data_IF_258962497720
#
_entry.id   IF_258962497720
#
_cell.length_a   1.000
_cell.length_b   1.000
_cell.length_c   1.000
_cell.angle_alpha   90.00
_cell.angle_beta   90.00
_cell.angle_gamma   90.00
#
_symmetry.space_group_name_H-M   'P 1'
#
loop_
_entity.id
_entity.type
_entity.pdbx_description
1 polymer ?
#
# COMPACT_ATOMS: atom_id res chain seq x y z
N UNK A 1 -24.16 9.47 -17.63
CA UNK A 1 -22.95 10.83 -17.49
C UNK A 1 -23.48 11.82 -19.09
N UNK A 2 -23.32 12.68 -18.95
CA UNK A 2 -22.96 13.44 -20.00
C UNK A 2 -22.05 13.67 -20.89
N UNK A 3 -21.15 14.28 -22.10
CA UNK A 3 -20.61 14.09 -22.39
C UNK A 3 -19.70 15.07 -22.24
N UNK A 4 -19.73 15.89 -21.11
CA UNK A 4 -19.07 17.17 -20.66
C UNK A 4 -18.86 16.61 -19.73
N UNK A 5 -19.31 16.16 -19.01
CA UNK A 5 -18.76 15.24 -17.64
C UNK A 5 -17.25 14.12 -17.98
N UNK A 6 -17.54 13.10 -19.25
CA UNK A 6 -16.69 12.65 -19.38
C UNK A 6 -15.35 13.29 -20.28
N UNK A 7 -15.80 14.46 -21.17
CA UNK A 7 -14.80 15.48 -21.49
C UNK A 7 -14.30 15.94 -20.18
N UNK A 8 -14.93 16.57 -19.45
CA UNK A 8 -14.04 16.93 -17.98
C UNK A 8 -12.96 16.21 -17.10
N UNK A 9 -13.47 14.95 -16.86
CA UNK A 9 -12.47 13.66 -16.48
C UNK A 9 -11.51 13.52 -17.42
N UNK A 10 -11.64 13.03 -18.49
CA UNK A 10 -10.30 13.12 -19.74
C UNK A 10 -9.58 13.97 -19.54
N UNK A 11 -9.91 15.42 -19.42
CA UNK A 11 -9.13 16.66 -19.54
C UNK A 11 -8.23 16.42 -18.19
N UNK A 12 -8.87 16.21 -17.07
CA UNK A 12 -8.41 16.21 -15.26
C UNK A 12 -7.69 15.16 -15.55
N UNK A 13 -7.90 13.86 -16.30
CA UNK A 13 -6.25 13.02 -15.90
C UNK A 13 -5.11 13.12 -17.04
N UNK A 14 -5.25 13.73 -18.21
CA UNK A 14 -4.27 14.12 -18.82
C UNK A 14 -3.58 15.50 -18.38
N UNK A 15 -4.15 16.55 -17.51
CA UNK A 15 -3.42 17.37 -16.62
C UNK A 15 -2.59 16.83 -15.40
N UNK A 16 -3.17 15.86 -14.96
CA UNK A 16 -2.63 15.29 -13.90
C UNK A 16 -1.45 14.29 -14.68
N UNK A 17 -1.59 13.23 -15.55
CA UNK A 17 0.08 13.26 -15.85
C UNK A 17 0.54 14.15 -16.49
N UNK A 18 0.68 15.33 -16.80
CA UNK A 18 1.64 16.19 -17.37
C UNK A 18 2.15 16.63 -15.87
N UNK A 19 1.28 16.83 -15.21
CA UNK A 19 1.76 17.24 -13.53
C UNK A 19 2.95 16.32 -12.79
N UNK A 20 2.60 15.10 -13.28
CA UNK A 20 3.06 13.85 -12.87
C UNK A 20 4.80 13.77 -12.99
N UNK A 21 4.66 13.94 -14.58
CA UNK A 21 5.94 14.55 -15.91
C UNK A 21 6.97 15.09 -14.59
N UNK A 22 6.59 16.77 -14.36
CA UNK A 22 6.63 17.45 -13.81
C UNK A 22 7.54 17.45 -12.48
N UNK A 23 6.41 16.32 -11.23
CA UNK A 23 6.76 16.23 -10.00
C UNK A 23 8.07 15.06 -10.13
N UNK A 24 7.94 14.17 -11.14
CA UNK A 24 8.91 13.07 -11.19
C UNK A 24 10.34 13.74 -11.33
N UNK A 25 10.39 14.35 -12.34
CA UNK A 25 11.21 15.08 -12.52
C UNK A 25 12.39 16.01 -11.63
N UNK A 26 10.98 17.19 -10.60
CA UNK A 26 11.70 17.86 -9.53
C UNK A 26 11.73 16.63 -8.77
N UNK A 27 11.60 15.67 -8.39
CA UNK A 27 11.56 15.01 -7.31
C UNK A 27 13.32 13.88 -7.81
N UNK A 28 13.46 14.09 -8.83
CA UNK A 28 13.97 12.78 -9.53
C UNK A 28 13.87 11.48 -8.97
N UNK A 29 12.45 11.25 -9.17
CA UNK A 29 12.11 9.76 -9.22
C UNK A 29 12.19 9.50 -7.70
N UNK A 30 12.54 10.37 -6.29
CA UNK A 30 12.27 9.92 -5.58
C UNK A 30 11.24 10.73 -4.15
N UNK A 31 11.04 9.79 -3.49
CA UNK A 31 9.46 10.12 -2.34
C UNK A 31 9.95 11.17 -1.92
N UNK A 32 9.44 12.01 -2.13
CA UNK A 32 9.77 13.46 -1.26
C UNK A 32 9.39 13.85 0.26
N UNK A 33 8.58 13.37 0.91
CA UNK A 33 8.29 13.07 2.10
C UNK A 33 7.11 11.92 2.78
N UNK A 34 6.88 11.76 3.65
CA UNK A 34 5.90 10.75 4.06
C UNK A 34 7.23 9.80 5.28
N UNK A 35 6.74 8.47 5.50
CA UNK A 35 7.54 7.38 5.91
C UNK A 35 8.77 6.84 4.83
N UNK A 36 8.39 6.90 3.83
CA UNK A 36 9.04 6.44 2.54
C UNK A 36 9.75 7.46 2.16
N UNK A 37 10.18 8.74 2.79
CA UNK A 37 11.33 9.50 2.08
C UNK A 37 11.65 9.38 2.05
N UNK A 38 12.71 9.70 0.47
CA UNK A 38 14.24 8.78 -0.23
C UNK A 38 14.38 7.48 -1.09
N UNK A 39 12.94 7.01 -0.43
CA UNK A 39 12.60 5.76 -1.71
C UNK A 39 12.99 6.38 -3.01
N UNK A 40 13.55 5.63 -3.94
CA UNK A 40 13.40 5.89 -5.49
C UNK A 40 12.11 4.44 -6.09
N UNK A 41 11.82 5.52 -6.56
CA UNK A 41 10.53 5.04 -7.79
C UNK A 41 11.08 5.13 -8.93
N UNK A 42 10.84 4.10 -9.52
CA UNK A 42 10.87 4.01 -11.00
C UNK A 42 9.72 4.10 -12.19
N UNK A 43 9.75 4.90 -13.03
CA UNK A 43 8.46 5.75 -13.65
C UNK A 43 7.77 4.71 -14.14
N UNK A 44 8.10 3.54 -14.69
CA UNK A 44 7.27 1.98 -14.80
C UNK A 44 6.12 1.57 -14.02
N UNK A 45 5.67 2.55 -13.31
CA UNK A 45 4.48 1.99 -12.39
C UNK A 45 3.61 1.39 -13.35
N UNK A 46 3.22 0.53 -13.07
CA UNK A 46 2.13 -0.88 -13.94
C UNK A 46 0.78 -0.72 -13.26
N UNK A 47 0.33 -0.19 -11.76
CA UNK A 47 -1.10 -0.29 -11.61
C UNK A 47 -1.31 0.96 -11.04
N UNK A 48 -2.49 1.80 -11.60
CA UNK A 48 -3.23 2.61 -11.18
C UNK A 48 -2.61 4.16 -12.09
N UNK A 49 -2.90 4.80 -13.08
CA UNK A 49 -2.28 5.95 -13.47
C UNK A 49 -2.82 7.03 -12.94
N UNK A 50 -2.68 6.70 -11.96
CA UNK A 50 -2.94 8.12 -10.59
C UNK A 50 -2.12 8.31 -9.54
N UNK A 51 -1.94 7.01 -8.87
CA UNK A 51 -1.02 7.01 -7.97
C UNK A 51 0.61 7.74 -7.56
N UNK A 52 0.94 7.07 -8.94
CA UNK A 52 2.39 7.21 -8.84
C UNK A 52 2.74 9.17 -8.46
N UNK A 53 2.34 9.81 -8.31
CA UNK A 53 2.58 11.42 -8.22
C UNK A 53 1.71 11.37 -6.85
N UNK A 54 1.16 10.75 -6.29
CA UNK A 54 0.94 10.50 -5.04
C UNK A 54 1.72 9.71 -4.31
N UNK A 55 2.21 8.85 -4.71
CA UNK A 55 3.39 7.72 -4.10
C UNK A 55 5.16 8.59 -3.84
N UNK A 56 5.33 9.56 -4.55
CA UNK A 56 6.56 10.00 -5.12
C UNK A 56 6.10 11.73 -4.46
N UNK A 57 5.16 12.15 -4.03
CA UNK A 57 4.95 12.96 -3.18
C UNK A 57 4.64 12.86 -1.58
N UNK A 58 4.33 11.53 -1.70
CA UNK A 58 4.45 11.22 0.03
C UNK A 58 2.90 11.76 0.39
N UNK A 59 2.03 11.57 -0.32
CA UNK A 59 0.61 11.54 0.10
C UNK A 59 -0.67 10.54 0.05
N UNK A 60 0.40 9.54 -1.16
CA UNK A 60 -0.51 8.14 -1.59
C UNK A 60 -1.08 7.70 0.07
N UNK A 61 -2.45 7.38 -0.01
CA UNK A 61 -2.96 6.76 1.11
C UNK A 61 -2.58 6.91 2.44
N UNK A 62 -1.96 8.52 2.79
CA UNK A 62 -1.23 9.40 3.92
C UNK A 62 -2.43 8.99 5.48
N UNK A 63 -3.39 8.75 5.50
CA UNK A 63 -4.06 8.25 6.41
C UNK A 63 -3.55 6.78 7.00
N UNK A 64 -2.88 6.38 6.42
CA UNK A 64 -1.80 4.97 7.12
C UNK A 64 -0.69 5.03 7.45
N UNK A 65 0.05 6.56 7.68
CA UNK A 65 0.89 6.53 7.57
C UNK A 65 1.14 6.39 9.46
N UNK A 66 0.62 6.71 10.17
CA UNK A 66 0.93 6.81 11.34
C UNK A 66 0.31 5.12 12.22
N UNK A 67 -0.39 3.85 11.28
CA UNK A 67 -0.33 2.70 11.48
C UNK A 67 0.53 1.96 11.24
N UNK A 68 1.27 2.72 9.90
CA UNK A 68 2.65 2.04 9.80
C UNK A 68 3.71 2.00 10.85
N UNK A 69 4.15 3.56 10.27
CA UNK A 69 4.97 4.01 11.56
C UNK A 69 4.84 3.36 12.77
N UNK A 70 3.85 2.74 13.69
CA UNK A 70 3.31 2.15 14.85
C UNK A 70 3.96 0.85 14.52
N UNK A 71 2.98 0.24 13.10
CA UNK A 71 3.38 -1.06 13.10
C UNK A 71 5.41 -1.56 13.23
N UNK A 72 5.83 -0.61 12.35
CA UNK A 72 7.30 -0.74 12.66
C UNK A 72 7.93 -0.66 14.06
N UNK A 73 7.09 0.38 15.15
CA UNK A 73 7.99 0.82 15.92
C UNK A 73 7.62 -0.96 17.02
N UNK A 74 6.85 -1.69 16.30
CA UNK A 74 6.53 -3.12 17.29
C UNK A 74 7.42 -3.83 16.78
N UNK A 75 8.30 -3.72 15.80
CA UNK A 75 9.93 -4.74 15.42
C UNK A 75 9.28 -5.65 14.37
N UNK A 76 8.65 -5.47 13.81
CA UNK A 76 8.02 -6.93 12.89
C UNK A 76 9.34 -7.87 12.63
N UNK A 77 9.67 -9.15 12.54
CA UNK A 77 10.70 -9.95 12.11
C UNK A 77 11.13 -10.05 10.65
N UNK A 78 9.09 -9.80 9.73
CA UNK A 78 9.46 -9.83 8.50
C UNK A 78 8.41 -9.00 8.03
N UNK A 79 8.12 -9.16 6.60
CA UNK A 79 7.14 -8.26 5.96
C UNK A 79 6.92 -8.97 5.06
N UNK A 80 5.20 -9.17 4.92
CA UNK A 80 4.78 -9.57 3.82
C UNK A 80 3.96 -8.59 3.08
N UNK A 81 4.05 -8.22 1.63
CA UNK A 81 3.23 -7.53 0.93
C UNK A 81 2.37 -8.31 -0.09
N UNK A 82 1.31 -8.31 -0.25
CA UNK A 82 0.41 -9.08 -0.75
C UNK A 82 -0.31 -7.93 -1.74
N UNK A 83 -0.66 -8.31 -3.20
CA UNK A 83 -0.74 -7.31 -4.07
C UNK A 83 -0.16 -6.13 -4.40
N UNK A 84 1.30 -6.64 -4.12
CA UNK A 84 2.65 -5.45 -4.06
C UNK A 84 2.89 -4.38 -4.84
N UNK A 85 1.83 -4.83 -6.09
CA UNK A 85 2.18 -3.83 -7.55
C UNK A 85 3.81 -3.12 -7.75
N UNK A 86 4.12 -2.26 -8.06
CA UNK A 86 5.53 -1.98 -7.55
C UNK A 86 6.40 -1.99 -6.25
N UNK A 87 6.08 -2.43 -5.25
CA UNK A 87 6.15 -2.59 -4.34
C UNK A 87 6.80 -1.61 -3.24
N UNK A 88 5.74 -0.57 -3.78
CA UNK A 88 6.16 0.95 -2.34
C UNK A 88 5.57 0.29 -1.17
N UNK A 89 4.83 0.03 -0.62
CA UNK A 89 4.87 -0.59 0.64
C UNK A 89 5.90 -1.40 1.56
N UNK A 90 5.89 -2.69 0.71
CA UNK A 90 6.93 -3.67 1.46
C UNK A 90 8.12 -3.30 1.40
N UNK A 91 8.56 -2.23 0.39
CA UNK A 91 10.34 -2.00 -0.26
C UNK A 91 10.26 -0.95 0.64
N UNK A 92 9.02 0.23 0.72
CA UNK A 92 9.32 1.31 1.63
C UNK A 92 9.64 1.42 3.20
N UNK A 93 9.05 -0.19 3.93
CA UNK A 93 8.98 -0.59 4.89
C UNK A 93 10.40 -1.30 5.35
N UNK A 94 10.48 -1.95 4.57
CA UNK A 94 11.89 -3.56 4.70
C UNK A 94 13.09 -2.08 4.53
N UNK A 95 13.29 -0.91 3.87
CA UNK A 95 14.06 0.05 3.79
C UNK A 95 14.59 0.56 5.15
N UNK A 96 13.66 0.52 5.83
CA UNK A 96 13.94 1.21 7.48
C UNK A 96 14.07 -0.42 8.61
N UNK A 97 13.58 -1.51 8.03
CA UNK A 97 13.84 -2.60 8.89
C UNK A 97 14.46 -3.87 9.21
N UNK A 98 14.97 -3.60 7.69
CA UNK A 98 16.39 -4.85 7.61
C UNK A 98 15.90 -5.96 7.57
N UNK A 99 14.89 -6.22 7.30
CA UNK A 99 13.81 -8.02 7.33
C UNK A 99 13.58 -8.30 6.38
N UNK A 100 13.42 -9.62 6.74
CA UNK A 100 12.80 -10.59 5.45
C UNK A 100 11.75 -9.84 4.92
N UNK A 101 11.59 -9.90 3.40
CA UNK A 101 10.55 -9.27 2.23
C UNK A 101 9.90 -10.20 1.54
N UNK A 102 8.70 -10.69 1.45
CA UNK A 102 7.80 -10.97 0.64
C UNK A 102 7.16 -10.16 -0.24
N UNK A 103 7.03 -10.29 -1.51
CA UNK A 103 6.77 -9.57 -2.15
C UNK A 103 5.55 -10.30 -2.86
N UNK A 104 4.21 -10.43 -3.04
CA UNK A 104 3.32 -11.53 -3.94
C UNK A 104 2.59 -10.26 -4.54
N UNK A 105 2.15 -10.79 -5.96
CA UNK A 105 1.23 -10.32 -7.04
C UNK A 105 0.89 -11.09 -8.31
N UNK A 106 -0.26 -11.24 -8.72
CA UNK A 106 -0.57 -12.19 -9.27
C UNK A 106 0.04 -11.53 -10.96
N UNK A 107 0.26 -10.09 -11.15
CA UNK A 107 0.80 -9.82 -12.42
C UNK A 107 2.20 -9.96 -12.54
N UNK A 108 2.94 -10.74 -12.86
CA UNK A 108 4.45 -10.96 -13.17
C UNK A 108 4.90 -9.45 -13.61
N UNK A 109 4.77 -8.90 -14.47
CA UNK A 109 4.85 -7.07 -14.67
C UNK A 109 5.08 -6.36 -13.58
N UNK A 110 4.28 -6.45 -12.79
CA UNK A 110 4.47 -5.77 -11.50
C UNK A 110 5.49 -6.40 -10.70
N UNK A 111 5.92 -7.67 -10.66
CA UNK A 111 7.00 -8.15 -9.92
C UNK A 111 8.02 -7.94 -10.57
N UNK A 112 7.92 -7.55 -11.75
CA UNK A 112 9.49 -7.14 -12.50
C UNK A 112 9.47 -5.97 -12.22
N UNK A 113 8.55 -5.04 -11.86
CA UNK A 113 9.11 -3.65 -11.21
C UNK A 113 9.06 -3.54 -10.08
N UNK A 114 8.73 -3.77 -9.21
CA UNK A 114 8.95 -4.07 -7.53
C UNK A 114 10.50 -4.78 -7.43
N UNK A 115 10.79 -5.97 -8.37
CA UNK A 115 12.60 -6.57 -8.35
C UNK A 115 13.06 -4.90 -8.44
N UNK A 116 12.99 -4.04 -9.36
CA UNK A 116 13.76 -3.12 -9.77
C UNK A 116 13.87 -1.92 -8.88
N UNK A 117 12.35 -1.75 -8.33
CA UNK A 117 12.18 -0.87 -7.52
C UNK A 117 13.29 -1.59 -6.02
N UNK A 118 13.06 -2.67 -5.69
CA UNK A 118 13.75 -3.36 -4.78
C UNK A 118 15.89 -3.04 -4.67
N UNK A 119 15.82 -3.15 -6.07
CA UNK A 119 17.10 -2.88 -6.52
C UNK A 119 17.62 -1.53 -6.25
N UNK A 120 16.60 -0.81 -6.74
CA UNK A 120 17.55 0.41 -6.88
C UNK A 120 17.18 1.20 -5.15
N UNK A 121 16.67 0.75 -4.88
CA UNK A 121 16.60 0.82 -2.89
C UNK A 121 17.35 0.40 -1.92
N UNK A 122 18.16 -0.47 -2.57
CA UNK A 122 19.13 -1.68 -2.01
C UNK A 122 18.44 -2.74 -1.01
N UNK A 123 17.34 -2.91 -1.44
CA UNK A 123 16.45 -3.98 -0.36
C UNK A 123 16.77 -5.45 -0.60
N UNK A 124 17.61 -5.82 0.41
CA UNK A 124 18.22 -7.06 0.23
C UNK A 124 16.93 -8.18 1.05
N UNK A 125 17.22 -9.98 0.69
CA UNK A 125 16.50 -10.58 1.44
C UNK A 125 14.74 -11.00 0.69
N UNK A 126 15.08 -10.42 -0.17
CA UNK A 126 13.31 -9.81 -1.08
C UNK A 126 12.93 -11.43 -1.56
N UNK A 127 11.62 -12.22 -1.45
CA UNK A 127 11.52 -13.02 -2.27
C UNK A 127 10.13 -12.52 -2.95
N UNK A 128 10.34 -13.17 -4.32
CA UNK A 128 8.78 -12.88 -5.26
C UNK A 128 7.69 -14.07 -5.26
N UNK A 129 6.87 -14.04 -5.34
CA UNK A 129 5.86 -15.58 -5.69
C UNK A 129 4.94 -14.21 -6.79
N UNK A 130 4.42 -15.13 -7.82
CA UNK A 130 3.55 -14.71 -8.59
C UNK A 130 1.66 -15.59 -8.42
N UNK A 131 2.16 -16.50 -7.19
CA UNK A 131 0.95 -17.00 -6.37
C UNK A 131 0.44 -16.58 -4.93
N UNK A 132 -0.44 -16.69 -4.66
CA UNK A 132 -0.84 -16.23 -3.38
C UNK A 132 -2.17 -17.22 -3.23
N UNK A 133 -1.48 -18.35 -1.90
CA UNK A 133 -1.91 -19.29 -1.69
C UNK A 133 -2.11 -19.21 0.03
N UNK A 134 -3.31 -20.07 0.82
CA UNK A 134 -3.11 -19.83 1.96
C UNK A 134 -2.27 -20.73 3.00
N UNK A 135 -1.85 -21.73 2.07
CA UNK A 135 -0.58 -22.97 2.40
C UNK A 135 0.78 -22.21 1.86
N UNK A 136 1.07 -21.29 0.98
CA UNK A 136 2.34 -20.85 0.78
C UNK A 136 2.52 -19.58 1.38
N UNK A 137 1.61 -18.72 1.94
CA UNK A 137 1.70 -17.89 2.97
C UNK A 137 1.93 -18.24 4.66
N UNK A 138 1.15 -19.45 5.01
CA UNK A 138 1.38 -20.04 6.31
C UNK A 138 2.62 -20.84 6.43
N UNK A 139 3.60 -21.27 5.39
CA UNK A 139 4.69 -22.38 4.90
C UNK A 139 5.67 -20.92 5.29
N UNK A 140 5.64 -20.19 4.67
CA UNK A 140 7.01 -18.41 4.44
C UNK A 140 6.77 -18.19 6.41
N UNK A 141 5.32 -18.17 6.86
CA UNK A 141 5.09 -17.58 7.93
C UNK A 141 5.61 -18.15 9.22
N UNK A 142 5.75 -19.61 8.99
CA UNK A 142 6.14 -20.70 9.90
C UNK A 142 7.79 -20.31 10.25
N UNK A 143 8.59 -19.92 9.23
CA UNK A 143 10.07 -19.66 9.56
C UNK A 143 10.12 -17.80 9.93
N UNK A 144 9.26 -17.57 10.11
CA UNK A 144 8.89 -15.90 9.86
C UNK A 144 7.70 -15.12 11.39
N UNK A 145 8.02 -15.65 12.72
CA UNK A 145 7.25 -15.27 13.45
C UNK A 145 7.09 -13.65 13.37
N UNK A 146 6.32 -13.22 14.03
CA UNK A 146 5.18 -11.84 14.18
C UNK A 146 5.73 -10.97 12.51
N UNK A 147 5.47 -11.10 11.73
CA UNK A 147 5.29 -10.27 10.58
C UNK A 147 4.30 -9.05 10.52
N UNK A 148 4.87 -8.18 9.71
CA UNK A 148 3.89 -7.22 9.49
C UNK A 148 3.59 -7.83 7.67
N UNK A 149 2.11 -7.97 7.89
CA UNK A 149 1.30 -8.26 6.46
C UNK A 149 0.76 -6.90 5.69
N UNK A 150 1.07 -6.48 4.78
CA UNK A 150 0.38 -5.55 4.10
C UNK A 150 -0.42 -5.87 3.27
N UNK A 151 -1.82 -5.79 3.19
CA UNK A 151 -1.99 -6.32 2.15
C UNK A 151 -3.60 -5.23 1.13
N UNK A 152 -3.19 -5.54 -0.26
CA UNK A 152 -4.10 -4.68 -1.15
C UNK A 152 -4.19 -5.83 -2.24
N UNK A 153 -5.25 -6.41 -2.71
CA UNK A 153 -5.14 -7.42 -3.33
C UNK A 153 -6.83 -7.81 -4.04
N UNK A 154 -7.51 -6.54 -4.36
CA UNK A 154 -9.04 -6.47 -4.54
C UNK A 154 -9.78 -7.98 -4.40
N UNK A 155 -9.81 -7.86 -3.81
CA UNK A 155 -11.14 -9.43 -3.12
C UNK A 155 -10.61 -10.75 -2.93
N UNK A 156 -9.13 -11.14 -2.54
CA UNK A 156 -8.63 -11.89 -1.86
C UNK A 156 -8.42 -11.98 -0.69
N UNK A 157 -9.22 -11.35 0.37
CA UNK A 157 -8.65 -10.75 1.63
C UNK A 157 -9.75 -12.11 2.59
N UNK A 158 -10.35 -12.47 2.29
CA UNK A 158 -11.34 -13.34 2.73
C UNK A 158 -10.66 -14.74 2.63
N UNK A 159 -10.24 -15.18 1.23
CA UNK A 159 -9.42 -16.93 1.39
C UNK A 159 -8.09 -16.64 1.95
N UNK A 160 -7.27 -15.39 2.16
CA UNK A 160 -5.89 -15.26 2.61
C UNK A 160 -5.83 -14.99 3.73
N UNK A 161 -6.96 -14.25 4.77
CA UNK A 161 -6.64 -14.22 6.01
C UNK A 161 -7.74 -14.90 6.50
N UNK A 162 -7.53 -16.29 6.56
CA UNK A 162 -8.19 -17.16 7.39
C UNK A 162 -7.01 -17.73 8.84
N UNK A 163 -7.49 -17.57 10.07
CA UNK A 163 -7.00 -17.81 10.94
C UNK A 163 -7.25 -19.68 11.17
N UNK A 164 -7.98 -20.15 10.36
CA UNK A 164 -7.97 -21.67 10.51
C UNK A 164 -6.53 -22.29 9.24
N UNK A 165 -6.67 -21.46 8.67
CA UNK A 165 -5.86 -22.02 7.51
C UNK A 165 -4.15 -21.73 7.52
N UNK A 166 -4.12 -20.39 8.18
CA UNK A 166 -2.58 -19.81 8.63
C UNK A 166 -3.16 -19.72 10.12
N UNK A 167 -3.04 -19.94 11.13
CA UNK A 167 -2.53 -19.94 12.69
C UNK A 167 -1.90 -19.06 12.69
N UNK A 168 -1.07 -18.66 12.14
CA UNK A 168 0.22 -17.81 12.35
C UNK A 168 -0.14 -16.50 12.42
N UNK A 169 -1.41 -16.07 11.42
CA UNK A 169 -2.02 -14.99 11.32
C UNK A 169 -2.00 -13.79 12.55
N UNK A 170 -2.68 -14.94 13.93
CA UNK A 170 -2.80 -14.72 15.03
C UNK A 170 -1.67 -13.74 15.80
N UNK A 171 -0.72 -13.88 15.23
CA UNK A 171 0.55 -13.08 15.47
C UNK A 171 1.09 -12.10 14.71
N UNK A 172 0.49 -12.02 13.56
CA UNK A 172 1.10 -10.88 12.76
C UNK A 172 0.63 -9.43 13.00
N UNK A 173 0.85 -8.59 13.34
CA UNK A 173 0.33 -7.01 12.77
C UNK A 173 -0.01 -7.02 10.98
N UNK A 174 -1.62 -6.50 10.96
CA UNK A 174 -1.98 -6.48 9.38
C UNK A 174 -2.44 -5.48 9.25
N UNK A 175 -1.93 -4.64 8.12
CA UNK A 175 -2.92 -3.79 7.47
C UNK A 175 -3.49 -4.24 6.27
N UNK A 176 -4.80 -3.51 6.15
CA UNK A 176 -5.95 -4.81 4.75
C UNK A 176 -6.56 -3.12 4.24
N UNK A 177 -6.48 -3.26 2.93
CA UNK A 177 -7.62 -2.88 1.88
C UNK A 177 -8.73 -3.74 2.21
N UNK A 178 -9.66 -3.29 2.75
CA UNK A 178 -10.78 -4.16 2.65
C UNK A 178 -11.95 -3.50 1.54
N UNK A 179 -12.34 -4.59 0.81
CA UNK A 179 -12.68 -4.25 -0.73
C UNK A 179 -14.02 -4.51 -0.47
N UNK A 180 -14.59 -3.68 0.00
CA UNK A 180 -16.29 -3.73 0.49
C UNK A 180 -17.04 -3.53 -1.04
N UNK A 181 -16.47 -2.86 -1.68
CA UNK A 181 -16.86 -2.87 -3.11
C UNK A 181 -16.73 -3.79 -4.18
N UNK A 182 -15.82 -4.86 -3.97
CA UNK A 182 -15.68 -6.20 -4.40
C UNK A 182 -16.43 -7.41 -3.63
N UNK A 183 -16.57 -7.30 -2.52
CA UNK A 183 -16.64 -8.41 -1.60
C UNK A 183 -17.67 -7.72 -0.65
N UNK A 184 -19.09 -7.30 -0.91
CA UNK A 184 -19.70 -7.28 0.04
C UNK A 184 -19.99 -7.32 1.54
N UNK A 185 -19.69 -6.69 2.89
CA UNK A 185 -19.51 -7.23 3.83
C UNK A 185 -17.88 -7.75 4.38
N UNK A 186 -16.91 -7.56 3.80
CA UNK A 186 -15.83 -8.19 3.76
C UNK A 186 -15.15 -7.57 5.24
N UNK A 187 -15.27 -6.37 5.51
CA UNK A 187 -15.06 -5.84 6.19
C UNK A 187 -15.39 -6.04 7.82
N UNK A 188 -16.93 -6.08 7.71
CA UNK A 188 -17.05 -6.66 8.78
C UNK A 188 -16.83 -8.29 9.29
N UNK A 189 -16.44 -9.02 8.31
CA UNK A 189 -16.13 -10.05 8.02
C UNK A 189 -14.90 -10.22 8.71
N UNK A 190 -13.74 -9.54 8.58
CA UNK A 190 -12.75 -9.62 8.89
C UNK A 190 -12.78 -8.99 10.37
N UNK A 191 -13.67 -7.89 11.14
CA UNK A 191 -13.43 -7.36 12.38
C UNK A 191 -13.86 -8.67 13.15
N UNK A 192 -14.72 -9.65 12.64
CA UNK A 192 -15.50 -10.63 13.55
C UNK A 192 -14.52 -11.93 13.87
N UNK A 193 -13.47 -12.35 12.47
CA UNK A 193 -12.99 -13.25 12.58
C UNK A 193 -11.45 -12.65 13.49
N UNK A 194 -11.01 -11.49 13.36
CA UNK A 194 -9.65 -10.96 14.35
C UNK A 194 -9.85 -10.76 15.35
N UNK A 195 -11.38 -10.23 16.14
CA UNK A 195 -11.34 -9.61 17.05
C UNK A 195 -11.11 -10.77 18.27
N UNK A 196 -10.91 -11.96 18.42
CA UNK A 196 -9.96 -12.31 19.69
C UNK A 196 -8.84 -12.84 19.54
N UNK A 197 -8.43 -12.27 18.66
CA UNK A 197 -6.55 -12.22 18.36
C UNK A 197 -6.00 -10.58 17.85
N UNK A 198 -6.99 -9.39 18.02
CA UNK A 198 -6.50 -8.68 17.53
C UNK A 198 -7.13 -7.68 17.78
N UNK A 199 -6.56 -6.60 18.17
CA UNK A 199 -7.17 -5.22 18.59
C UNK A 199 -7.33 -4.25 17.06
N UNK A 200 -8.28 -4.26 16.84
CA UNK A 200 -8.78 -3.51 15.30
C UNK A 200 -9.11 -1.98 15.27
N UNK A 201 -8.39 -1.52 14.60
CA UNK A 201 -8.70 0.20 14.48
C UNK A 201 -8.58 -0.12 12.74
N UNK A 202 -10.55 1.06 12.67
CA UNK A 202 -10.77 0.96 11.37
C UNK A 202 -10.27 2.50 10.98
N UNK A 203 -9.82 2.72 9.48
CA UNK A 203 -8.97 3.71 9.13
C UNK A 203 -9.62 3.97 7.68
N UNK A 204 -10.34 5.21 7.58
CA UNK A 204 -11.02 5.79 6.30
C UNK A 204 -10.35 6.83 5.87
N UNK A 205 -10.25 6.51 4.20
CA UNK A 205 -9.65 7.44 3.82
C UNK A 205 -9.86 9.27 3.87
N UNK A 206 -8.67 9.99 3.97
CA UNK A 206 -8.63 11.30 4.65
C UNK A 206 -8.51 11.89 3.34
N UNK A 207 -8.02 13.25 4.29
CA UNK A 207 -7.88 14.49 3.74
C UNK A 207 -6.58 14.75 3.35
N UNK A 208 -5.99 15.11 1.97
CA UNK A 208 -4.87 15.45 1.82
C UNK A 208 -4.47 16.80 1.98
N UNK A 209 -3.22 17.26 2.55
CA UNK A 209 -2.87 18.68 1.91
C UNK A 209 -2.11 18.55 0.88
N UNK A 210 -2.35 19.37 -0.27
CA UNK A 210 -2.03 19.64 -1.46
C UNK A 210 -0.49 20.71 -1.59
N UNK A 211 -0.71 20.98 -0.40
CA UNK A 211 0.08 22.55 -0.12
C UNK A 211 1.54 22.36 0.28
N UNK A 212 2.65 21.56 -1.04
CA UNK A 212 3.90 21.08 -0.29
C UNK A 212 4.71 22.27 -0.91
N UNK A 213 5.91 22.52 0.01
CA UNK A 213 6.52 23.43 -0.79
C UNK A 213 6.94 23.07 -2.29
N UNK A 214 7.14 21.80 -2.63
CA UNK A 214 7.17 21.38 -3.90
C UNK A 214 6.32 21.76 -5.45
N UNK A 215 5.28 21.74 -4.77
CA UNK A 215 4.20 22.59 -5.65
C UNK A 215 3.38 24.05 -5.61
N UNK A 216 4.36 24.83 -4.97
CA UNK A 216 4.05 25.91 -4.35
C UNK A 216 3.67 26.65 -5.85
N UNK A 217 4.37 26.80 -7.03
CA UNK A 217 4.37 27.52 -8.24
C UNK A 217 2.67 26.94 -8.85
N UNK A 218 2.45 25.92 -8.58
CA UNK A 218 1.19 25.35 -9.06
C UNK A 218 -0.08 26.17 -8.40
N UNK A 219 -1.20 26.14 -9.63
CA UNK A 219 -2.36 26.54 -9.01
C UNK A 219 -3.25 25.78 -8.11
N UNK A 220 -4.14 26.09 -7.60
CA UNK A 220 -4.79 25.39 -6.05
C UNK A 220 -5.56 23.94 -7.09
N UNK A 221 -5.81 24.43 -8.29
CA UNK A 221 -6.94 23.29 -9.10
C UNK A 221 -5.85 22.20 -9.30
N UNK A 222 -4.52 22.62 -9.43
CA UNK A 222 -3.48 21.24 -9.83
C UNK A 222 -3.18 20.89 -8.51
N UNK A 223 -2.81 21.40 -7.85
CA UNK A 223 -2.69 20.45 -6.26
C UNK A 223 -3.44 20.00 -5.67
N UNK A 224 -4.75 20.15 -5.94
CA UNK A 224 -5.95 19.43 -5.65
C UNK A 224 -5.74 18.00 -6.47
N UNK A 225 -5.70 18.21 -7.74
CA UNK A 225 -5.56 16.94 -9.12
C UNK A 225 -4.24 16.30 -8.77
N UNK A 226 -3.18 16.74 -8.17
CA UNK A 226 -1.91 15.82 -7.21
C UNK A 226 -2.68 15.21 -6.69
N UNK A 227 -3.69 15.26 -5.25
CA UNK A 227 -3.95 14.10 -4.73
C UNK A 227 -5.27 13.78 -4.85
N UNK A 228 -5.30 13.43 -5.95
CA UNK A 228 -6.84 12.70 -6.64
C UNK A 228 -6.23 11.49 -6.40
N UNK A 229 -6.64 10.42 -6.40
CA UNK A 229 -6.15 9.02 -6.53
C UNK A 229 -7.53 8.22 -7.57
N UNK A 230 -8.49 8.74 -7.42
CA UNK A 230 -9.53 8.22 -8.72
C UNK A 230 -10.31 7.17 -8.70
N UNK A 231 -10.30 6.78 -7.29
CA UNK A 231 -11.32 5.83 -6.44
C UNK A 231 -12.57 6.00 -6.53
N UNK A 232 -12.60 4.87 -7.13
CA UNK A 232 -14.32 4.98 -7.20
C UNK A 232 -15.08 5.32 -5.99
N UNK A 233 -14.81 4.92 -4.74
CA UNK A 233 -15.22 5.12 -3.42
C UNK A 233 -14.50 5.06 -2.23
N UNK A 234 -15.05 5.53 -1.14
CA UNK A 234 -14.09 5.75 0.12
C UNK A 234 -13.48 4.13 0.35
N UNK A 235 -11.66 4.72 0.44
CA UNK A 235 -10.71 3.64 0.84
C UNK A 235 -11.84 3.46 1.71
N UNK A 236 -11.67 1.66 2.48
CA UNK A 236 -11.28 1.11 3.95
C UNK A 236 -10.13 0.33 4.75
N UNK A 237 -9.10 0.88 5.26
CA UNK A 237 -8.40 -0.17 5.95
C UNK A 237 -8.65 -0.50 7.41
N UNK A 238 -8.29 -1.91 7.56
CA UNK A 238 -7.96 -2.38 8.91
C UNK A 238 -6.55 -2.39 9.08
N UNK A 239 -6.20 -2.01 10.59
CA UNK A 239 -5.07 -2.07 11.11
C UNK A 239 -5.20 -2.83 12.06
N UNK A 240 -5.00 -4.15 12.40
CA UNK A 240 -4.88 -5.51 13.11
C UNK A 240 -4.06 -5.47 13.84
N UNK A 241 -3.49 -5.30 15.20
CA UNK A 241 -2.53 -5.23 16.18
C UNK A 241 -3.20 -6.88 17.10
N UNK A 242 -2.01 -7.63 17.00
CA UNK A 242 -2.39 -8.83 18.08
C UNK A 242 -2.54 -8.17 19.55
N UNK A 243 -2.92 -9.07 20.11
CA UNK A 243 -3.45 -8.49 21.72
C UNK A 243 -2.29 -8.33 22.57
N UNK A 244 -0.97 -9.39 22.43
CA UNK A 244 0.18 -9.47 23.11
C UNK A 244 1.37 -8.43 22.98
N UNK A 245 1.13 -7.76 21.57
CA UNK A 245 1.50 -6.30 21.35
C UNK A 245 1.06 -4.65 21.92
N UNK A 246 -0.26 -4.72 22.53
CA UNK A 246 -1.23 -3.77 22.90
C UNK A 246 -1.06 -3.85 24.27
N UNK A 247 -0.39 -4.53 24.94
CA UNK A 247 -0.43 -4.82 26.49
C UNK A 247 0.98 -4.06 26.93
#
# INVERSE_FOLDING_TARGET
MTDTYNNFVHWAWRRKQELTEIILQRCNYTVHAGPFQGMKILPQAHWGDGDLVGKVLGLYECELFGSIQHACSLAPQAIVNIGCADGYYGIGIARQMAVPLLLIDVDEKSLVVAKQNAQANRVQQVTYSSTSTAESIGNWLQDHDRALIFMDCEGCEKQLLDLVKIPQLARCMIIVDSHDVWLPGITHELMLRFRKTHQIDVISQGNKNPYLDITHDFSDFDKVLLCCEGRPQTATWLYMKPWDLVR
#
